data_IF_913743102790
#
_entry.id   IF_913743102790
#
_cell.length_a   1.000
_cell.length_b   1.000
_cell.length_c   1.000
_cell.angle_alpha   90.00
_cell.angle_beta   90.00
_cell.angle_gamma   90.00
#
_symmetry.space_group_name_H-M   'P 1'
#
loop_
_entity.id
_entity.type
_entity.pdbx_description
1 polymer ?
#
# COMPACT_ATOMS: atom_id res chain seq x y z
N UNK A 1 15.19 -2.57 5.34
CA UNK A 1 13.99 -2.89 5.15
C UNK A 1 12.83 -3.97 4.90
N UNK A 2 12.09 -3.75 5.87
CA UNK A 2 11.25 -5.26 6.27
C UNK A 2 9.61 -4.72 5.46
N UNK A 3 9.11 -5.62 4.48
CA UNK A 3 7.70 -5.36 4.20
C UNK A 3 6.49 -6.47 4.64
N UNK A 4 5.92 -6.42 5.30
CA UNK A 4 4.71 -7.58 5.82
C UNK A 4 3.38 -7.17 5.47
N UNK A 5 3.12 -7.81 4.82
CA UNK A 5 1.86 -7.76 3.77
C UNK A 5 0.68 -8.18 4.81
N UNK A 6 -0.23 -7.11 5.17
CA UNK A 6 -1.41 -7.45 6.14
C UNK A 6 -2.84 -7.93 5.45
N UNK A 7 -2.75 -7.37 4.39
CA UNK A 7 -3.60 -7.45 3.21
C UNK A 7 -3.41 -7.52 1.81
N UNK A 8 -3.75 -8.14 1.22
CA UNK A 8 -3.54 -7.91 -0.95
C UNK A 8 -4.86 -8.24 -1.62
N UNK A 9 -5.88 -8.33 -1.03
CA UNK A 9 -7.03 -8.06 -1.81
C UNK A 9 -8.10 -6.84 -2.46
N UNK A 10 -8.21 -6.82 -3.16
CA UNK A 10 -8.95 -5.56 -3.49
C UNK A 10 -10.07 -6.11 -5.06
N UNK A 11 -11.39 -5.67 -5.11
CA UNK A 11 -11.46 -4.70 -4.18
C UNK A 11 -12.56 -5.06 -3.10
N UNK A 12 -12.43 -6.24 -2.43
CA UNK A 12 -13.13 -6.88 -1.42
C UNK A 12 -12.39 -8.18 -1.16
N UNK A 13 -11.70 -8.43 0.12
CA UNK A 13 -11.14 -9.56 0.68
C UNK A 13 -12.35 -10.48 0.44
N UNK A 14 -11.30 -11.88 0.24
CA UNK A 14 -11.84 -13.26 0.10
C UNK A 14 -12.38 -13.79 1.74
N UNK A 15 -12.78 -15.11 1.80
CA UNK A 15 -12.94 -15.30 3.18
C UNK A 15 -11.76 -15.24 3.98
N UNK A 16 -11.33 -14.83 5.05
CA UNK A 16 -10.43 -15.25 5.93
C UNK A 16 -8.93 -13.89 5.46
N UNK A 17 -9.21 -13.41 4.34
CA UNK A 17 -8.36 -12.50 3.83
C UNK A 17 -8.47 -10.86 4.14
N UNK A 18 -7.67 -10.28 4.00
CA UNK A 18 -8.00 -8.54 3.98
C UNK A 18 -7.20 -8.14 2.42
N UNK A 19 -8.08 -6.48 2.45
CA UNK A 19 -8.06 -5.73 1.35
C UNK A 19 -6.57 -5.24 1.49
N UNK A 20 -5.91 -4.40 0.80
CA UNK A 20 -5.03 -3.93 0.55
C UNK A 20 -4.11 -3.43 1.99
N UNK A 21 -3.21 -3.54 2.36
CA UNK A 21 -2.05 -2.98 3.96
C UNK A 21 -0.94 -3.53 3.81
N UNK A 22 -0.23 -2.44 4.02
CA UNK A 22 1.01 -2.93 3.76
C UNK A 22 1.84 -2.41 5.21
N UNK A 23 2.53 -3.21 5.92
CA UNK A 23 3.32 -2.76 6.86
C UNK A 23 5.06 -2.90 6.42
N UNK A 24 5.52 -1.78 6.99
CA UNK A 24 6.95 -1.23 6.87
C UNK A 24 7.31 -0.59 7.62
N UNK A 25 8.35 -2.04 8.36
CA UNK A 25 9.77 -1.57 9.51
C UNK A 25 11.11 -1.18 8.53
N UNK A 26 11.78 -0.23 9.06
CA UNK A 26 13.09 0.00 8.87
C UNK A 26 13.87 0.69 9.81
N UNK A 27 14.46 -0.05 10.51
CA UNK A 27 15.40 0.21 11.78
C UNK A 27 13.69 0.81 12.83
N UNK A 28 14.15 2.11 13.43
CA UNK A 28 13.04 2.41 14.49
C UNK A 28 11.41 2.61 13.72
N UNK A 29 12.03 3.20 12.78
CA UNK A 29 10.57 3.80 11.71
C UNK A 29 9.88 2.21 11.28
N UNK A 30 8.27 2.82 11.43
CA UNK A 30 6.98 2.07 11.32
C UNK A 30 6.17 2.80 10.26
N UNK A 31 5.51 2.65 9.39
CA UNK A 31 4.69 2.93 8.52
C UNK A 31 3.38 2.08 8.21
N UNK A 32 2.68 2.67 8.14
CA UNK A 32 1.86 1.86 7.52
C UNK A 32 1.16 2.47 5.79
N UNK A 33 1.00 1.31 4.97
CA UNK A 33 0.43 1.76 3.72
C UNK A 33 -0.92 1.03 3.21
N UNK A 34 -1.40 1.80 2.71
CA UNK A 34 -3.25 1.73 3.23
C UNK A 34 -3.80 0.80 4.11
N UNK A 35 -4.80 1.30 4.09
CA UNK A 35 -5.61 0.52 5.68
C UNK A 35 -6.66 -0.10 5.21
N UNK A 36 -7.07 -0.86 4.35
CA UNK A 36 -8.17 -1.89 4.02
C UNK A 36 -8.97 -2.58 5.05
N UNK A 37 -10.35 -3.37 4.61
CA UNK A 37 -10.81 -4.01 5.47
C UNK A 37 -10.08 -5.10 5.55
N UNK A 38 -10.01 -5.28 7.23
CA UNK A 38 -9.35 -6.33 7.92
C UNK A 38 -7.87 -6.36 8.01
N UNK A 39 -7.34 -5.08 7.81
CA UNK A 39 -5.56 -5.04 8.07
C UNK A 39 -5.50 -4.53 9.40
N UNK A 40 -6.54 -3.25 10.18
CA UNK A 40 -6.28 -3.07 11.60
C UNK A 40 -6.02 -4.02 12.46
N UNK A 41 -6.94 -5.63 12.34
CA UNK A 41 -6.55 -6.47 13.46
C UNK A 41 -5.18 -7.27 13.11
N UNK A 42 -4.56 -7.21 11.89
CA UNK A 42 -3.64 -8.02 11.61
C UNK A 42 -2.55 -7.01 11.89
N UNK A 43 -2.51 -5.75 11.61
CA UNK A 43 -1.55 -4.50 12.40
C UNK A 43 -1.30 -4.49 13.52
N UNK A 44 -2.50 -4.74 14.41
CA UNK A 44 -2.20 -4.57 15.81
C UNK A 44 -1.67 -6.26 16.37
N UNK A 45 -1.17 -7.11 15.47
CA UNK A 45 -0.04 -8.58 15.79
C UNK A 45 1.18 -7.76 16.19
N UNK A 46 1.75 -6.51 15.46
CA UNK A 46 2.87 -6.26 14.86
C UNK A 46 3.19 -5.02 15.53
N UNK A 47 2.04 -3.80 15.88
CA UNK A 47 2.09 -2.79 16.51
C UNK A 47 0.91 -2.43 16.77
N UNK A 48 0.61 -1.14 18.20
CA UNK A 48 -0.28 0.08 17.82
C UNK A 48 -0.29 0.50 17.35
N UNK A 49 -1.59 0.94 16.68
CA UNK A 49 -1.55 2.17 15.43
C UNK A 49 -1.12 3.57 16.05
N UNK A 50 -1.58 3.96 17.65
CA UNK A 50 -0.55 5.13 18.14
C UNK A 50 0.81 4.98 17.82
N UNK A 51 1.90 3.76 17.47
CA UNK A 51 3.07 3.92 17.56
C UNK A 51 3.77 3.70 16.16
N UNK A 52 2.64 4.12 15.26
CA UNK A 52 3.36 4.52 13.72
C UNK A 52 3.68 5.17 13.90
N UNK A 53 4.62 5.72 12.86
CA UNK A 53 5.31 6.99 12.28
C UNK A 53 4.18 7.63 11.42
N UNK A 54 3.94 6.97 10.87
CA UNK A 54 3.21 7.75 9.95
C UNK A 54 2.42 6.46 8.85
N UNK A 55 0.72 7.06 8.84
CA UNK A 55 0.02 5.79 7.74
C UNK A 55 -0.02 6.53 6.67
N UNK A 56 0.22 5.95 5.44
CA UNK A 56 0.17 6.64 4.03
C UNK A 56 -0.66 5.81 3.09
N UNK A 57 -1.84 6.72 2.67
CA UNK A 57 -2.76 6.07 1.73
C UNK A 57 -2.31 6.41 0.28
N UNK A 58 -2.24 5.55 -0.45
CA UNK A 58 -2.39 4.95 -2.24
C UNK A 58 -3.31 6.32 -2.90
N UNK A 59 -4.43 5.60 -2.19
CA UNK A 59 -5.59 6.21 -2.47
C UNK A 59 -6.78 6.50 -1.42
N UNK A 60 -8.21 6.82 -1.75
CA UNK A 60 -9.37 6.86 -1.02
C UNK A 60 -10.49 5.96 -1.54
N UNK A 61 -9.86 4.93 -1.97
CA UNK A 61 -11.32 3.74 -2.21
C UNK A 61 -11.46 3.22 -0.95
N UNK A 62 -12.45 2.42 -0.37
CA UNK A 62 -12.44 1.65 0.62
C UNK A 62 -11.67 0.38 1.15
N UNK A 63 -11.90 -0.22 -0.21
CA UNK A 63 -10.62 -1.57 0.02
C UNK A 63 -9.05 -0.88 0.62
N UNK A 64 -9.02 0.46 0.32
CA UNK A 64 -7.18 1.33 0.65
C UNK A 64 -7.70 1.66 2.29
N UNK A 65 -8.70 2.28 2.88
CA UNK A 65 -8.58 3.28 3.91
C UNK A 65 -10.10 2.57 4.99
N UNK A 66 -10.84 1.90 4.60
CA UNK A 66 -11.79 1.54 5.62
C UNK A 66 -11.92 1.26 6.78
N UNK A 67 -10.65 0.45 7.11
CA UNK A 67 -10.24 0.40 8.46
C UNK A 67 -9.51 1.39 9.64
N UNK A 68 -9.55 2.54 8.76
CA UNK A 68 -9.38 3.78 9.41
C UNK A 68 -10.63 4.22 10.05
N UNK A 69 -11.82 3.69 9.86
CA UNK A 69 -12.73 4.36 10.17
C UNK A 69 -13.22 3.65 12.00
N UNK A 70 -12.57 2.46 12.02
CA UNK A 70 -12.44 1.96 13.41
C UNK A 70 -10.84 2.21 13.95
N UNK A 71 -10.09 1.95 13.48
CA UNK A 71 -8.77 2.48 13.65
C UNK A 71 -8.64 3.83 14.63
N UNK A 72 -9.51 4.89 14.56
CA UNK A 72 -9.63 5.69 15.33
C UNK A 72 -10.53 5.64 16.72
N UNK A 73 -10.78 4.64 17.06
CA UNK A 73 -10.75 4.00 18.39
C UNK A 73 -10.13 3.66 19.21
N UNK A 74 -9.80 2.67 18.27
CA UNK A 74 -7.80 2.05 19.44
C UNK A 74 -7.06 3.36 19.38
N UNK A 75 -6.92 4.63 18.53
CA UNK A 75 -6.52 5.54 18.97
C UNK A 75 -6.90 6.37 19.96
N UNK A 76 -8.62 6.58 20.03
CA UNK A 76 -8.99 6.69 21.00
C UNK A 76 -8.66 6.69 22.59
N UNK A 77 -8.51 4.83 22.57
CA UNK A 77 -8.07 4.60 23.40
C UNK A 77 -7.20 4.66 24.31
N UNK A 78 -5.76 5.71 23.74
CA UNK A 78 -4.64 5.22 23.91
C UNK A 78 -4.28 5.59 25.54
N UNK A 79 -3.55 4.94 25.95
CA UNK A 79 -3.28 4.99 27.44
C UNK A 79 -2.08 6.52 27.18
N UNK A 80 -2.11 7.27 27.64
CA UNK A 80 -1.83 8.19 28.18
C UNK A 80 -1.72 8.68 29.84
N UNK A 81 -0.65 9.35 30.07
CA UNK A 81 -0.24 9.85 31.44
C UNK A 81 -1.45 10.85 31.75
N UNK A 82 -2.02 10.95 32.72
CA UNK A 82 -2.88 12.60 33.26
C UNK A 82 -2.50 13.51 32.69
N UNK A 83 -3.31 14.46 31.99
CA UNK A 83 -3.07 15.41 31.48
C UNK A 83 -1.86 15.80 30.41
N UNK A 84 -1.37 14.59 29.86
CA UNK A 84 -0.78 14.31 28.40
C UNK A 84 -1.85 14.33 26.99
N UNK A 85 -1.81 15.15 25.96
CA UNK A 85 -2.46 14.49 24.93
C UNK A 85 -2.18 13.30 23.86
N UNK A 86 -3.74 12.93 23.81
CA UNK A 86 -3.11 11.94 22.60
C UNK A 86 -2.74 12.12 21.34
N UNK A 87 -1.30 11.22 21.35
CA UNK A 87 -0.54 11.16 19.80
C UNK A 87 -1.38 10.96 18.97
N UNK A 88 -1.53 12.28 17.97
CA UNK A 88 -2.27 12.38 16.46
C UNK A 88 -1.26 11.31 15.50
N UNK A 89 -1.79 10.49 14.76
CA UNK A 89 -0.63 9.93 13.42
C UNK A 89 -0.71 10.68 12.43
N UNK A 90 0.45 10.90 11.80
CA UNK A 90 0.51 11.37 10.69
C UNK A 90 -0.34 10.54 9.59
N UNK A 91 -1.20 11.07 8.96
CA UNK A 91 -1.53 10.59 7.59
C UNK A 91 -1.71 11.69 6.44
N UNK A 92 -0.26 10.76 5.37
CA UNK A 92 -0.27 11.08 3.85
C UNK A 92 -1.57 10.68 3.07
N UNK A 93 -1.95 11.21 2.36
CA UNK A 93 -3.70 11.06 1.14
C UNK A 93 -3.16 11.95 0.53
N UNK A 94 -3.77 11.51 -0.70
CA UNK A 94 -4.69 12.32 -1.93
C UNK A 94 -5.75 13.33 -0.98
N UNK A 95 -6.14 14.36 -1.63
CA UNK A 95 -6.71 15.00 -1.10
C UNK A 95 -8.68 14.68 -1.50
N UNK A 96 -8.74 13.99 -2.45
CA UNK A 96 -9.77 13.40 -3.47
C UNK A 96 -10.30 11.85 -3.26
N UNK A 97 -11.60 11.20 -2.89
CA UNK A 97 -12.54 12.14 -2.96
C UNK A 97 -12.64 12.82 -1.53
N UNK A 98 -12.85 14.22 -1.30
CA UNK A 98 -12.92 15.22 -0.55
C UNK A 98 -13.88 14.51 0.90
N UNK A 99 -15.34 14.19 0.25
CA UNK A 99 -16.04 13.40 1.81
C UNK A 99 -15.65 12.33 2.25
N UNK A 100 -14.52 11.52 1.63
CA UNK A 100 -14.12 9.91 2.39
C UNK A 100 -13.07 10.55 3.13
N UNK A 101 -12.31 11.72 2.75
CA UNK A 101 -11.04 11.97 3.35
C UNK A 101 -11.74 13.03 4.48
N UNK A 102 -12.79 13.51 4.60
CA UNK A 102 -13.45 14.44 5.58
C UNK A 102 -13.89 13.27 6.63
N UNK A 103 -14.77 12.46 6.58
CA UNK A 103 -15.33 11.20 7.11
C UNK A 103 -14.16 10.48 7.82
N UNK A 104 -12.54 10.04 7.29
CA UNK A 104 -11.87 9.89 8.23
C UNK A 104 -10.98 10.83 9.10
N UNK A 105 -10.82 11.68 9.05
CA UNK A 105 -9.84 12.84 9.38
C UNK A 105 -11.50 13.23 10.49
N UNK A 106 -12.57 13.24 10.82
CA UNK A 106 -13.40 13.63 11.98
C UNK A 106 -12.78 12.86 13.09
N UNK A 107 -12.67 13.93 14.22
CA UNK A 107 -12.43 13.56 15.52
C UNK A 107 -10.71 13.73 15.69
N UNK A 108 -10.10 13.82 14.74
CA UNK A 108 -8.34 14.74 15.17
C UNK A 108 -7.65 14.06 15.89
N UNK A 109 -7.91 12.54 15.14
CA UNK A 109 -6.72 11.52 16.04
C UNK A 109 -5.66 11.36 14.84
N UNK A 110 -6.05 11.93 13.54
CA UNK A 110 -5.35 11.15 12.41
C UNK A 110 -4.67 13.02 12.28
N UNK A 111 -3.71 13.36 11.27
CA UNK A 111 -3.07 14.41 11.18
C UNK A 111 -3.00 14.59 9.75
N UNK A 112 -3.43 14.93 9.04
CA UNK A 112 -3.95 14.45 7.49
C UNK A 112 -3.05 15.93 6.94
N UNK A 113 -2.22 15.11 5.60
CA UNK A 113 -0.67 15.78 4.68
C UNK A 113 -1.29 15.41 3.63
N UNK A 114 -1.90 16.24 2.53
CA UNK A 114 -2.10 16.00 1.31
C UNK A 114 -0.65 15.85 0.64
N UNK A 115 -0.97 14.78 -0.29
CA UNK A 115 0.34 14.30 -1.16
C UNK A 115 -0.18 14.60 -2.57
N UNK A 116 0.58 13.98 -3.65
CA UNK A 116 0.23 14.30 -4.79
C UNK A 116 1.98 13.76 -5.64
N UNK A 117 1.42 13.15 -7.05
CA UNK A 117 2.92 12.70 -7.57
C UNK A 117 3.77 14.11 -7.73
N UNK A 118 4.94 13.81 -7.64
CA UNK A 118 6.07 14.79 -7.29
C UNK A 118 6.40 15.16 -6.38
N UNK A 119 5.58 15.32 -5.20
CA UNK A 119 6.31 15.30 -3.80
C UNK A 119 6.92 14.17 -3.23
N UNK A 120 7.99 14.35 -2.16
CA UNK A 120 8.78 14.03 -1.22
C UNK A 120 8.87 14.01 -0.11
N UNK A 121 8.66 12.79 0.69
CA UNK A 121 8.70 13.24 2.06
C UNK A 121 9.21 12.34 2.97
N UNK A 122 9.97 12.93 4.36
CA UNK A 122 10.93 11.75 5.19
C UNK A 122 10.03 11.28 6.47
N UNK A 123 9.67 10.12 6.40
CA UNK A 123 8.98 10.01 7.91
C UNK A 123 10.44 9.02 8.80
N UNK A 124 10.65 9.54 9.26
CA UNK A 124 12.21 8.54 10.49
C UNK A 124 12.91 8.37 9.09
N UNK A 125 13.63 7.20 9.44
CA UNK A 125 14.44 6.67 8.68
C UNK A 125 13.97 6.37 6.80
N UNK A 126 12.84 6.65 6.36
CA UNK A 126 12.35 6.47 5.33
C UNK A 126 12.34 7.69 4.10
N UNK A 127 12.34 7.55 2.99
CA UNK A 127 12.20 8.83 2.17
C UNK A 127 11.36 8.22 1.16
N UNK A 128 10.04 8.81 1.07
CA UNK A 128 8.94 8.39 0.06
C UNK A 128 8.45 9.37 -0.78
N UNK A 129 9.18 9.23 -1.96
CA UNK A 129 8.31 9.77 -3.68
C UNK A 129 7.07 8.81 -4.30
N UNK A 130 6.50 10.11 -4.55
CA UNK A 130 5.36 10.01 -5.00
C UNK A 130 5.10 10.04 -6.07
N UNK A 131 4.56 9.44 -6.79
CA UNK A 131 4.46 9.40 -8.60
C UNK A 131 2.86 9.24 -8.53
N UNK A 132 2.00 10.10 -9.79
CA UNK A 132 0.85 9.71 -9.89
C UNK A 132 0.43 9.05 -10.63
N UNK A 133 -0.37 7.75 -10.52
CA UNK A 133 -0.69 6.72 -11.21
C UNK A 133 -2.07 6.72 -11.94
N UNK A 134 -2.20 5.69 -12.81
CA UNK A 134 -3.97 6.05 -13.83
C UNK A 134 -4.87 5.07 -13.30
N UNK A 135 -5.65 6.02 -12.83
CA UNK A 135 -7.14 5.37 -11.89
C UNK A 135 -8.16 5.99 -11.86
N UNK A 136 -9.36 5.42 -12.01
CA UNK A 136 -10.50 6.59 -11.69
C UNK A 136 -10.40 7.70 -10.89
N UNK A 137 -9.76 7.54 -9.98
CA UNK A 137 -9.62 8.00 -8.70
C UNK A 137 -8.08 8.83 -8.83
N UNK A 138 -7.41 9.42 -8.04
CA UNK A 138 -6.18 10.19 -7.69
C UNK A 138 -5.39 9.33 -6.96
N UNK A 139 -5.10 8.72 -7.67
CA UNK A 139 -3.77 7.47 -6.53
C UNK A 139 -2.40 7.77 -6.77
N UNK A 140 -1.29 7.78 -6.05
CA UNK A 140 -0.42 7.76 -5.62
C UNK A 140 0.70 6.51 -5.47
N UNK A 141 1.50 6.22 -6.76
CA UNK A 141 2.58 5.08 -6.92
C UNK A 141 3.76 5.81 -5.73
N UNK A 142 4.31 5.16 -5.20
CA UNK A 142 5.13 5.43 -3.81
C UNK A 142 6.23 4.48 -4.17
N UNK A 143 7.71 5.10 -4.42
CA UNK A 143 9.04 4.93 -4.02
C UNK A 143 9.82 4.98 -2.43
N UNK A 144 9.41 3.51 -1.75
CA UNK A 144 9.82 3.68 -0.79
C UNK A 144 11.71 3.41 -0.18
N UNK A 145 12.39 4.21 0.39
CA UNK A 145 13.49 4.29 -0.02
C UNK A 145 14.42 4.13 2.11
N UNK A 146 14.80 3.31 1.99
CA UNK A 146 15.68 2.99 3.14
C UNK A 146 16.51 3.46 3.49
N UNK A 147 17.08 3.72 5.17
CA UNK A 147 18.32 4.09 5.49
C UNK A 147 19.73 3.00 4.52
N UNK A 148 19.36 2.27 3.95
CA UNK A 148 20.82 1.27 3.40
C UNK A 148 20.70 1.92 2.02
N UNK A 149 19.86 2.48 1.58
CA UNK A 149 19.72 3.10 -0.12
C UNK A 149 18.99 2.06 -0.61
N UNK A 150 18.06 0.86 -0.15
CA UNK A 150 17.58 -0.15 -0.72
C UNK A 150 15.82 0.43 -1.07
N UNK A 151 15.39 -0.15 -2.02
CA UNK A 151 14.14 0.90 -2.69
C UNK A 151 13.13 -0.42 -3.09
N UNK A 152 11.89 0.42 -2.55
CA UNK A 152 10.84 -0.80 -2.49
C UNK A 152 10.04 0.41 -4.05
N UNK A 153 9.54 0.11 -4.70
CA UNK A 153 8.03 1.03 -5.79
C UNK A 153 6.84 0.48 -5.56
N UNK A 154 6.19 0.42 -4.67
CA UNK A 154 4.42 0.05 -4.69
C UNK A 154 3.99 1.15 -5.65
N UNK A 155 3.11 0.47 -6.54
CA UNK A 155 2.38 0.93 -7.54
C UNK A 155 0.77 1.64 -7.15
N UNK A 156 0.28 1.40 -5.92
CA UNK A 156 -1.37 1.03 -5.61
C UNK A 156 -2.08 1.14 -7.08
N UNK A 157 -3.36 1.44 -7.10
CA UNK A 157 -4.13 0.93 -8.08
C UNK A 157 -3.49 1.89 -9.46
N UNK A 158 -3.45 0.61 -10.51
CA UNK A 158 -3.22 1.25 -11.66
C UNK A 158 -3.16 0.44 -12.70
N UNK A 159 -3.90 0.76 -13.85
CA UNK A 159 -4.03 0.22 -15.06
C UNK A 159 -2.86 0.83 -16.14
N UNK A 160 -2.01 -0.03 -17.09
CA UNK A 160 -1.05 0.41 -17.94
C UNK A 160 -1.05 1.70 -18.27
N UNK A 161 0.01 2.33 -18.41
CA UNK A 161 0.15 3.91 -19.31
C UNK A 161 1.44 3.69 -19.66
N UNK A 162 1.50 4.47 -20.90
CA UNK A 162 2.94 4.90 -21.53
C UNK A 162 3.80 5.83 -20.49
N UNK A 163 5.20 4.74 -20.31
CA UNK A 163 5.78 5.45 -19.35
C UNK A 163 5.85 5.42 -17.91
N UNK A 164 4.88 4.25 -17.29
CA UNK A 164 4.51 4.31 -16.27
C UNK A 164 6.55 3.39 -15.35
N UNK A 165 6.92 2.91 -16.07
CA UNK A 165 8.03 1.85 -15.49
C UNK A 165 9.15 3.13 -15.45
N UNK A 166 9.06 4.26 -15.78
CA UNK A 166 10.25 5.11 -15.01
C UNK A 166 9.96 5.30 -13.67
N UNK A 167 8.73 4.92 -13.02
CA UNK A 167 8.39 5.47 -11.64
C UNK A 167 9.37 4.30 -10.98
N UNK A 168 9.58 2.98 -11.09
CA UNK A 168 10.02 2.04 -10.53
C UNK A 168 11.49 1.62 -11.28
N UNK A 169 11.79 2.62 -12.12
CA UNK A 169 13.35 2.75 -12.91
C UNK A 169 14.24 2.47 -11.20
N UNK A 170 15.23 1.75 -11.66
CA UNK A 170 16.39 1.46 -10.54
C UNK A 170 15.42 1.02 -9.13
N UNK A 171 14.31 0.78 -8.50
CA UNK A 171 13.79 0.51 -7.31
C UNK A 171 14.28 -1.17 -7.17
N UNK A 172 14.86 -1.52 -6.59
CA UNK A 172 15.60 -2.91 -6.00
C UNK A 172 13.99 -4.30 -6.19
N UNK A 173 13.16 -3.44 -5.74
CA UNK A 173 11.97 -4.40 -5.66
C UNK A 173 10.51 -3.38 -6.28
N UNK A 174 9.42 -4.65 -7.10
CA UNK A 174 8.58 -3.59 -7.35
C UNK A 174 7.40 -4.36 -6.88
N UNK A 175 6.27 -4.03 -5.84
CA UNK A 175 5.08 -4.42 -5.20
C UNK A 175 3.82 -3.96 -6.06
N UNK A 176 3.18 -4.34 -7.13
CA UNK A 176 2.33 -3.98 -8.12
C UNK A 176 0.93 -4.21 -8.14
N UNK A 177 0.32 -4.10 -8.04
CA UNK A 177 -1.32 -4.14 -8.66
C UNK A 177 -1.41 -5.07 -10.01
N UNK A 178 -1.56 -6.13 -9.44
CA UNK A 178 -2.20 -7.11 -10.40
C UNK A 178 -3.74 -8.06 -10.30
N UNK A 179 -4.57 -6.91 -10.46
CA UNK A 179 -5.75 -7.19 -9.78
C UNK A 179 -6.76 -8.81 -10.79
N UNK A 180 -6.09 -8.15 -12.33
CA UNK A 180 -6.50 -9.35 -13.43
C UNK A 180 -5.63 -10.04 -13.86
N UNK A 181 -6.40 -11.38 -13.93
CA UNK A 181 -4.91 -12.46 -14.30
C UNK A 181 -4.48 -12.29 -15.29
N UNK A 182 -5.80 -11.95 -16.76
CA UNK A 182 -4.82 -11.51 -18.51
C UNK A 182 -5.60 -10.81 -18.89
N UNK A 183 -5.12 -10.17 -20.15
CA UNK A 183 -5.91 -9.53 -20.93
C UNK A 183 -7.30 -9.87 -21.45
N UNK A 184 -8.04 -10.58 -21.29
CA UNK A 184 -9.57 -11.35 -21.28
C UNK A 184 -10.15 -10.02 -20.50
N UNK A 185 -9.76 -9.58 -18.77
CA UNK A 185 -10.26 -8.93 -18.35
C UNK A 185 -10.06 -7.29 -18.18
N UNK A 186 -10.62 -6.64 -18.76
CA UNK A 186 -10.64 -4.95 -18.60
C UNK A 186 -11.11 -4.08 -17.37
N UNK A 187 -10.57 -3.24 -17.36
CA UNK A 187 -10.79 -2.12 -15.92
C UNK A 187 -9.45 -0.99 -15.87
N UNK A 188 -9.46 -0.72 -14.68
CA UNK A 188 -8.51 0.58 -13.98
C UNK A 188 -7.44 -0.01 -13.33
N UNK A 189 -7.41 -1.58 -13.47
CA UNK A 189 -5.90 -2.53 -13.03
C UNK A 189 -5.58 -2.80 -14.12
N UNK A 190 -3.60 -3.33 -13.49
CA UNK A 190 -3.37 -4.13 -14.33
C UNK A 190 -3.43 -5.66 -14.61
N UNK A 191 -2.77 -6.35 -15.54
CA UNK A 191 -3.09 -8.07 -15.45
C UNK A 191 -1.63 -8.27 -15.06
N UNK A 192 -1.29 -9.87 -15.24
CA UNK A 192 -0.22 -10.25 -14.54
C UNK A 192 1.10 -9.79 -15.27
N UNK A 193 0.67 -10.07 -16.68
CA UNK A 193 1.94 -9.72 -17.82
C UNK A 193 2.19 -8.32 -17.83
N UNK A 194 1.40 -7.07 -17.71
CA UNK A 194 1.75 -6.03 -17.76
C UNK A 194 2.41 -5.55 -16.15
N UNK A 195 2.19 -6.19 -15.26
CA UNK A 195 3.00 -5.96 -14.18
C UNK A 195 4.86 -6.68 -14.40
N UNK A 196 5.27 -7.79 -15.05
CA UNK A 196 5.82 -8.54 -15.17
C UNK A 196 6.96 -7.56 -16.33
N UNK A 197 6.07 -6.91 -17.50
CA UNK A 197 6.53 -6.50 -18.40
C UNK A 197 7.17 -4.90 -17.63
N UNK A 198 6.08 -4.13 -16.94
CA UNK A 198 6.71 -2.98 -15.81
C UNK A 198 7.95 -3.42 -15.01
N UNK A 199 7.85 -4.24 -14.59
CA UNK A 199 9.33 -5.07 -13.47
C UNK A 199 10.18 -5.34 -14.52
N UNK A 200 10.14 -5.80 -15.83
CA UNK A 200 11.30 -6.08 -16.61
C UNK A 200 11.78 -4.87 -17.31
N UNK A 201 11.38 -3.45 -17.67
CA UNK A 201 11.60 -2.66 -18.42
C UNK A 201 11.92 -1.59 -17.42
N UNK A 202 11.67 -1.39 -15.80
CA UNK A 202 12.24 -0.77 -14.79
C UNK A 202 13.50 -1.66 -14.31
N UNK A 203 13.83 -3.10 -14.63
CA UNK A 203 15.20 -3.47 -14.22
C UNK A 203 15.12 -3.94 -12.74
N UNK A 204 13.90 -3.89 -12.36
CA UNK A 204 14.04 -4.60 -10.66
C UNK A 204 14.35 -6.19 -10.69
N UNK A 205 14.77 -6.30 -9.37
CA UNK A 205 15.58 -7.51 -8.91
C UNK A 205 14.42 -8.62 -8.82
N UNK A 206 12.64 -7.98 -7.71
CA UNK A 206 11.72 -8.52 -7.52
C UNK A 206 10.71 -8.05 -7.49
N UNK A 207 10.01 -8.95 -8.22
CA UNK A 207 8.11 -8.20 -8.27
C UNK A 207 7.41 -9.26 -7.26
N UNK A 208 6.91 -8.54 -6.57
CA UNK A 208 5.65 -8.80 -5.84
C UNK A 208 4.03 -8.48 -6.52
N UNK A 209 3.77 -9.58 -6.95
CA UNK A 209 2.12 -9.10 -6.83
C UNK A 209 1.19 -8.88 -6.24
N UNK A 210 0.17 -7.75 -6.19
CA UNK A 210 -1.12 -7.99 -4.91
C UNK A 210 -2.17 -7.43 -5.33
N UNK A 211 -2.93 -6.62 -5.10
CA UNK A 211 -4.37 -6.19 -5.25
C UNK A 211 -5.03 -7.42 -6.14
N UNK A 212 -5.02 -8.61 -5.44
CA UNK A 212 -6.34 -10.00 -5.68
C UNK A 212 -7.09 -9.75 -5.93
N UNK A 213 -7.91 -9.91 -7.07
CA UNK A 213 -9.60 -9.92 -6.78
C UNK A 213 -9.86 -11.08 -6.53
N UNK A 214 -10.61 -11.09 -4.82
CA UNK A 214 -11.13 -11.66 -4.28
C UNK A 214 -12.02 -13.19 -5.27
N UNK A 215 -11.82 -13.27 -6.20
CA UNK A 215 -12.48 -14.63 -7.09
C UNK A 215 -12.18 -16.17 -6.47
N UNK A 216 -12.38 -17.11 -6.67
CA UNK A 216 -11.73 -18.53 -6.81
C UNK A 216 -10.92 -18.62 -7.36
N UNK A 217 -9.44 -19.29 -7.09
CA UNK A 217 -9.06 -19.71 -7.89
C UNK A 217 -7.66 -18.70 -8.43
N UNK A 218 -8.04 -17.59 -8.26
CA UNK A 218 -6.92 -16.67 -8.75
C UNK A 218 -5.15 -16.63 -9.02
N UNK A 219 -5.48 -16.80 -7.12
CA UNK A 219 -3.86 -16.59 -7.06
C UNK A 219 -3.43 -18.24 -8.43
N UNK A 220 -3.88 -19.48 -8.33
CA UNK A 220 -3.00 -20.57 -9.27
C UNK A 220 -3.07 -20.09 -10.85
N UNK A 221 -4.11 -19.63 -11.33
CA UNK A 221 -4.39 -18.93 -12.50
C UNK A 221 -3.05 -17.63 -12.81
N UNK A 222 -3.03 -16.73 -11.75
CA UNK A 222 -1.84 -15.89 -11.93
C UNK A 222 -0.24 -16.34 -12.07
N UNK A 223 0.03 -17.23 -11.42
CA UNK A 223 0.92 -18.39 -11.65
C UNK A 223 1.34 -18.91 -12.77
N UNK A 224 0.15 -18.78 -13.72
CA UNK A 224 0.57 -19.31 -14.86
C UNK A 224 0.79 -18.36 -16.28
N UNK A 225 0.58 -17.53 -15.64
CA UNK A 225 0.69 -15.49 -16.18
C UNK A 225 2.28 -15.14 -15.97
N UNK A 226 2.49 -15.62 -14.70
CA UNK A 226 4.06 -15.14 -14.47
C UNK A 226 4.80 -15.41 -15.87
N UNK A 227 5.39 -14.14 -16.26
CA UNK A 227 7.03 -14.48 -16.86
C UNK A 227 8.06 -13.79 -16.71
N UNK A 228 8.16 -13.63 -15.96
CA UNK A 228 9.33 -12.80 -15.17
C UNK A 228 9.77 -13.33 -13.55
N UNK A 229 11.11 -14.03 -13.57
CA UNK A 229 11.86 -15.01 -13.42
C UNK A 229 11.97 -15.40 -11.60
N UNK A 230 11.50 -13.86 -11.03
CA UNK A 230 12.09 -13.64 -9.29
C UNK A 230 10.39 -12.59 -9.53
N UNK A 231 9.12 -13.03 -9.53
CA UNK A 231 8.04 -12.66 -9.20
C UNK A 231 7.57 -13.81 -8.48
N UNK A 232 6.58 -13.49 -7.46
CA UNK A 232 5.86 -13.75 -6.30
C UNK A 232 4.75 -13.06 -6.01
N UNK A 233 3.90 -14.23 -6.16
CA UNK A 233 2.46 -13.35 -5.68
C UNK A 233 2.11 -13.81 -4.16
N UNK A 234 1.96 -12.13 -3.47
CA UNK A 234 2.22 -12.09 -2.37
C UNK A 234 1.36 -12.98 -1.18
N UNK A 235 1.78 -13.32 0.15
CA UNK A 235 0.97 -13.83 0.81
C UNK A 235 0.85 -12.69 2.37
N UNK A 236 -0.71 -13.46 2.50
CA UNK A 236 -1.33 -12.42 3.88
C UNK A 236 0.29 -12.56 5.17
N UNK A 237 -0.02 -12.12 5.84
CA UNK A 237 1.01 -12.28 6.74
C UNK A 237 2.47 -12.64 6.80
N UNK A 238 3.24 -12.87 5.28
CA UNK A 238 4.44 -12.48 4.94
C UNK A 238 4.99 -11.64 4.91
N UNK A 239 6.48 -12.04 5.46
CA UNK A 239 7.71 -10.69 5.64
C UNK A 239 8.61 -10.83 4.13
N UNK A 240 8.82 -9.60 3.69
CA UNK A 240 10.04 -9.81 2.69
C UNK A 240 10.74 -8.82 3.20
N UNK A 241 12.28 -9.05 3.07
CA UNK A 241 13.50 -7.93 3.23
C UNK A 241 13.95 -7.56 1.53
N UNK A 242 13.53 -6.38 1.81
CA UNK A 242 13.99 -5.79 0.76
C UNK A 242 15.11 -4.98 0.69
#
# INVERSE_FOLDING_TARGET
MFLTVLGRHGPYPRPGGACSGYYIEDGPTRILIDCGAGVLSRLMEHVHPANLDAIILSHLHFDHCSDLFVMRYALDQQDVEAGAEKRRVPLYTPNEPFETLKAITTGALFEPHTVKGGDVITVGTLTIAFTAMAHPVPVNGMRITGADGRSLFFTGDTKQFPGMEQAALGADALLADACFVDASETGPHMHVKQACEMARNAGVETLYLTHLWGKRDTEDAMKKEIDFPSAFVVKERGRYCI
#
